data_IF_995571777158
#
_entry.id   IF_995571777158
#
_cell.length_a   1.000
_cell.length_b   1.000
_cell.length_c   1.000
_cell.angle_alpha   90.00
_cell.angle_beta   90.00
_cell.angle_gamma   90.00
#
_symmetry.space_group_name_H-M   'P 1'
#
loop_
_entity.id
_entity.type
_entity.pdbx_description
1 polymer ?
#
# COMPACT_ATOMS: atom_id res chain seq x y z
N UNK A 1 43.55 14.75 -21.02
CA UNK A 1 44.18 15.14 -19.93
C UNK A 1 43.35 15.84 -18.57
N UNK A 2 42.94 14.77 -17.66
CA UNK A 2 41.99 15.00 -16.76
C UNK A 2 42.62 14.30 -15.48
N UNK A 3 42.97 15.66 -14.82
CA UNK A 3 43.86 15.75 -13.68
C UNK A 3 42.54 15.10 -12.54
N UNK A 4 42.88 14.05 -11.66
CA UNK A 4 42.40 13.92 -10.46
C UNK A 4 41.64 14.89 -9.64
N UNK A 5 40.60 15.40 -9.00
CA UNK A 5 40.34 15.89 -8.10
C UNK A 5 40.77 15.82 -6.60
N UNK A 6 41.42 16.59 -6.29
CA UNK A 6 42.31 16.79 -4.67
C UNK A 6 40.58 16.76 -3.90
N UNK A 7 41.57 15.78 -2.88
CA UNK A 7 40.66 15.87 -1.76
C UNK A 7 40.23 16.66 -0.79
N UNK A 8 38.91 17.13 -0.78
CA UNK A 8 38.29 18.10 0.12
C UNK A 8 37.45 19.28 -0.47
N UNK A 9 37.25 18.84 -2.37
CA UNK A 9 36.51 19.89 -3.05
C UNK A 9 35.31 19.43 -2.74
N UNK A 10 33.90 19.90 -2.23
CA UNK A 10 32.66 19.78 -2.52
C UNK A 10 32.10 19.13 -3.56
N UNK A 11 32.03 17.38 -3.83
CA UNK A 11 31.56 17.07 -4.88
C UNK A 11 29.65 17.27 -5.33
N UNK A 12 29.35 18.02 -4.98
CA UNK A 12 27.94 18.92 -5.41
C UNK A 12 28.35 19.98 -6.17
N UNK A 13 28.21 19.26 -8.01
CA UNK A 13 28.00 19.82 -8.72
C UNK A 13 26.29 20.07 -8.95
N UNK A 14 25.88 21.14 -9.58
CA UNK A 14 24.57 21.27 -9.62
C UNK A 14 24.15 20.43 -10.94
N UNK A 15 23.24 19.66 -10.48
CA UNK A 15 22.49 18.92 -11.70
C UNK A 15 22.08 19.46 -12.50
N UNK A 16 23.10 19.07 -13.92
CA UNK A 16 22.40 19.44 -15.63
C UNK A 16 21.09 18.26 -15.70
N UNK A 17 20.51 19.05 -16.16
CA UNK A 17 19.43 17.94 -16.99
C UNK A 17 20.39 17.72 -18.03
N UNK A 18 19.97 16.29 -19.21
CA UNK A 18 20.36 16.19 -20.18
C UNK A 18 19.21 16.53 -21.30
N UNK A 19 19.04 17.58 -21.90
CA UNK A 19 18.60 17.88 -22.69
C UNK A 19 17.83 16.87 -23.84
N UNK A 20 19.25 16.52 -24.31
CA UNK A 20 18.46 15.42 -25.19
C UNK A 20 18.10 14.32 -25.02
N UNK A 21 18.08 13.85 -23.88
CA UNK A 21 17.60 12.63 -23.26
C UNK A 21 16.20 13.06 -23.14
N UNK A 22 15.78 13.81 -22.45
CA UNK A 22 14.41 14.55 -22.22
C UNK A 22 14.16 14.91 -23.10
N UNK A 23 14.01 15.32 -24.27
CA UNK A 23 13.77 15.88 -25.57
C UNK A 23 13.23 14.52 -26.02
N UNK A 24 14.26 13.48 -26.42
CA UNK A 24 13.67 12.10 -26.63
C UNK A 24 12.27 11.41 -25.92
N UNK A 25 12.58 11.50 -24.91
CA UNK A 25 11.02 11.24 -24.03
C UNK A 25 10.11 11.99 -24.16
N UNK A 26 9.76 13.48 -24.50
CA UNK A 26 9.09 14.24 -24.84
C UNK A 26 8.13 13.73 -26.56
N UNK A 27 9.47 13.59 -27.15
CA UNK A 27 9.17 13.17 -28.79
C UNK A 27 8.34 11.39 -28.50
N UNK A 28 8.86 10.77 -27.74
CA UNK A 28 8.01 9.31 -27.47
C UNK A 28 7.01 9.52 -26.96
N UNK A 29 6.63 10.67 -25.44
CA UNK A 29 5.75 10.90 -25.50
C UNK A 29 4.68 11.60 -26.59
N UNK A 30 4.97 12.36 -27.06
CA UNK A 30 3.97 13.12 -28.37
C UNK A 30 3.73 11.81 -29.90
N UNK A 31 4.35 10.84 -29.73
CA UNK A 31 4.47 9.77 -30.70
C UNK A 31 3.37 8.65 -30.07
N UNK A 32 3.05 9.06 -28.99
CA UNK A 32 2.18 7.72 -28.52
C UNK A 32 2.99 6.45 -27.97
N UNK A 33 4.24 6.35 -28.10
CA UNK A 33 4.77 4.98 -28.25
C UNK A 33 5.24 5.14 -27.08
N UNK A 34 5.15 5.83 -25.61
CA UNK A 34 6.09 5.50 -24.47
C UNK A 34 4.70 6.05 -23.59
N UNK A 35 3.49 4.48 -23.37
CA UNK A 35 2.48 4.52 -22.40
C UNK A 35 4.24 3.88 -21.16
N UNK A 36 3.27 5.37 -20.31
CA UNK A 36 3.73 5.35 -18.84
C UNK A 36 3.37 4.27 -18.38
N UNK A 37 4.05 3.26 -17.97
CA UNK A 37 3.73 2.06 -17.27
C UNK A 37 3.02 2.26 -15.72
N UNK A 38 2.20 2.45 -16.08
CA UNK A 38 1.78 2.70 -14.86
C UNK A 38 1.66 1.38 -14.00
N UNK A 39 2.35 2.42 -12.49
CA UNK A 39 2.59 1.68 -11.80
C UNK A 39 1.90 0.30 -11.55
N UNK A 40 1.81 -0.50 -11.96
CA UNK A 40 1.40 -2.15 -12.02
C UNK A 40 1.28 -1.97 -10.17
N UNK A 41 0.05 -1.14 -9.28
CA UNK A 41 -0.29 -1.38 -8.15
C UNK A 41 -0.30 -2.84 -7.82
N UNK A 42 -0.05 -3.32 -7.15
CA UNK A 42 0.07 -4.97 -6.58
C UNK A 42 -1.48 -5.57 -5.87
N UNK A 43 -2.17 -5.65 -7.36
CA UNK A 43 -3.77 -6.29 -6.59
C UNK A 43 -3.65 -7.25 -6.23
N UNK A 44 -3.82 -7.22 -4.73
CA UNK A 44 -4.26 -8.75 -3.96
C UNK A 44 -5.15 -9.40 -4.59
N UNK A 45 -5.11 -10.18 -5.39
CA UNK A 45 -6.18 -11.41 -5.87
C UNK A 45 -6.79 -12.27 -4.12
N UNK A 46 -7.56 -11.17 -3.74
CA UNK A 46 -8.67 -12.18 -2.69
C UNK A 46 -9.92 -11.75 -2.97
N UNK A 47 -11.03 -12.68 -2.97
CA UNK A 47 -11.95 -12.68 -3.22
C UNK A 47 -12.71 -11.80 -1.99
N UNK A 48 -12.11 -12.00 -1.25
CA UNK A 48 -12.79 -11.49 -0.13
C UNK A 48 -13.60 -9.91 -0.48
N UNK A 49 -14.73 -9.58 -0.21
CA UNK A 49 -15.21 -7.80 -0.42
C UNK A 49 -14.63 -6.87 -0.12
N UNK A 50 -13.79 -7.12 0.90
CA UNK A 50 -13.06 -6.03 1.42
C UNK A 50 -11.48 -5.39 0.88
N UNK A 51 -11.47 -5.92 -0.45
CA UNK A 51 -10.29 -5.76 -1.12
C UNK A 51 -10.81 -5.77 -2.70
N UNK A 52 -12.25 -5.89 -2.81
CA UNK A 52 -12.60 -5.13 -3.87
C UNK A 52 -12.57 -3.59 -4.68
N UNK A 53 -12.13 -3.65 -5.72
CA UNK A 53 -11.75 -2.12 -6.19
C UNK A 53 -13.44 -1.59 -6.26
N UNK A 54 -13.41 -0.31 -6.74
CA UNK A 54 -14.68 0.25 -6.75
C UNK A 54 -14.83 -0.10 -8.29
N UNK A 55 -16.65 -0.62 -8.29
CA UNK A 55 -17.23 -0.13 -9.68
C UNK A 55 -16.65 1.06 -10.85
N UNK A 56 -16.87 0.35 -11.94
CA UNK A 56 -15.73 1.39 -13.02
C UNK A 56 -16.89 3.03 -13.02
N UNK A 57 -17.78 3.28 -12.18
CA UNK A 57 -18.95 4.36 -12.47
C UNK A 57 -18.98 5.14 -10.39
N UNK A 58 -18.11 4.27 -9.84
CA UNK A 58 -18.29 4.73 -8.01
C UNK A 58 -16.76 5.20 -7.88
N UNK A 59 -16.41 6.34 -8.45
CA UNK A 59 -15.54 6.75 -8.55
C UNK A 59 -16.28 7.69 -6.79
N UNK A 60 -15.12 7.85 -5.99
CA UNK A 60 -14.84 7.77 -4.46
C UNK A 60 -14.71 9.19 -4.06
N UNK A 61 -15.20 9.42 -3.15
CA UNK A 61 -15.28 11.41 -2.81
C UNK A 61 -14.13 11.69 -3.52
N UNK A 62 -14.22 13.24 -4.34
CA UNK A 62 -14.18 13.82 -5.11
C UNK A 62 -12.97 13.08 -6.19
N UNK A 63 -13.44 12.18 -7.22
CA UNK A 63 -13.05 11.88 -8.39
C UNK A 63 -11.86 10.42 -8.30
N UNK A 64 -11.72 10.45 -6.89
CA UNK A 64 -10.56 9.02 -6.82
C UNK A 64 -10.95 7.96 -7.09
N UNK A 65 -10.18 7.03 -7.86
CA UNK A 65 -10.08 5.65 -7.89
C UNK A 65 -10.78 4.99 -6.88
N UNK A 66 -11.18 5.17 -5.71
CA UNK A 66 -11.41 4.88 -4.31
C UNK A 66 -12.78 4.38 -3.94
N UNK A 67 -13.21 3.42 -3.65
CA UNK A 67 -14.52 2.87 -3.32
C UNK A 67 -15.34 3.80 -2.65
N UNK A 68 -16.46 3.98 -2.56
CA UNK A 68 -16.93 4.38 -1.10
C UNK A 68 -17.14 3.64 0.10
N UNK A 69 -16.64 4.03 1.40
CA UNK A 69 -16.69 2.84 2.64
C UNK A 69 -18.65 2.87 3.13
N UNK A 70 -18.14 0.91 2.67
CA UNK A 70 -19.06 0.45 3.12
C UNK A 70 -19.35 -0.03 4.62
N UNK A 71 -20.75 0.24 4.84
CA UNK A 71 -20.64 -0.51 6.39
C UNK A 71 -20.38 -1.65 6.27
N UNK A 72 -19.91 -2.33 7.51
CA UNK A 72 -19.60 -3.72 8.13
C UNK A 72 -21.02 -4.55 7.66
N UNK A 73 -20.80 -5.46 7.03
CA UNK A 73 -22.45 -6.44 6.90
C UNK A 73 -21.49 -7.42 8.12
N UNK A 74 -20.81 -7.76 8.48
CA UNK A 74 -20.08 -9.18 9.60
C UNK A 74 -19.83 -8.03 11.19
N UNK A 75 -20.11 -8.58 12.14
CA UNK A 75 -19.78 -8.46 13.37
C UNK A 75 -18.51 -9.19 13.70
N UNK A 76 -17.53 -8.05 14.23
CA UNK A 76 -16.63 -8.42 14.52
C UNK A 76 -16.14 -8.94 15.99
N UNK A 77 -16.27 -10.23 16.05
CA UNK A 77 -16.33 -11.19 17.06
C UNK A 77 -14.68 -11.22 18.16
N UNK A 78 -14.68 -10.98 18.91
CA UNK A 78 -13.30 -10.92 19.45
C UNK A 78 -13.54 -11.49 20.98
N UNK A 79 -14.82 -11.99 21.26
CA UNK A 79 -14.75 -12.85 22.38
C UNK A 79 -14.12 -14.59 22.39
N UNK A 80 -14.26 -15.13 20.97
CA UNK A 80 -14.35 -16.25 20.46
C UNK A 80 -13.24 -17.29 21.20
N UNK A 81 -12.29 -16.61 21.77
CA UNK A 81 -10.86 -17.32 22.71
C UNK A 81 -10.86 -16.73 23.80
N UNK A 82 -12.01 -15.83 24.48
CA UNK A 82 -12.10 -16.00 25.99
C UNK A 82 -11.51 -17.44 26.78
N UNK A 83 -10.83 -17.04 27.61
CA UNK A 83 -10.89 -18.48 28.57
C UNK A 83 -10.05 -19.95 27.68
N UNK A 84 -9.83 -19.84 26.71
CA UNK A 84 -9.35 -20.86 25.89
C UNK A 84 -7.47 -20.93 26.07
N UNK A 85 -7.37 -22.02 26.28
CA UNK A 85 -5.36 -22.25 26.01
C UNK A 85 -5.18 -23.04 24.60
N UNK A 86 -4.37 -22.57 23.96
CA UNK A 86 -4.35 -23.09 22.73
C UNK A 86 -2.69 -23.18 22.46
N UNK A 87 -2.41 -24.16 22.11
CA UNK A 87 -0.70 -24.73 21.59
C UNK A 87 -0.32 -23.88 20.22
N UNK A 88 0.55 -23.22 20.18
CA UNK A 88 0.75 -22.44 18.79
C UNK A 88 2.14 -22.69 18.70
N UNK A 89 2.31 -23.49 17.24
CA UNK A 89 3.51 -23.55 16.67
C UNK A 89 4.14 -22.93 16.09
N UNK A 90 5.87 -22.38 16.27
CA UNK A 90 6.25 -21.29 16.39
C UNK A 90 6.26 -20.87 14.70
N UNK A 91 5.93 -21.40 13.71
CA UNK A 91 5.66 -20.72 12.39
C UNK A 91 4.74 -19.99 11.97
N UNK A 92 3.41 -20.30 12.91
CA UNK A 92 2.26 -19.45 13.17
C UNK A 92 2.15 -18.41 14.16
N UNK A 93 2.77 -18.06 14.98
CA UNK A 93 2.92 -17.23 15.94
C UNK A 93 2.76 -15.99 15.66
N UNK A 94 2.95 -15.62 14.74
CA UNK A 94 2.68 -13.94 14.31
C UNK A 94 0.79 -13.71 13.72
N UNK A 95 0.27 -15.13 13.17
CA UNK A 95 -1.22 -14.98 12.86
C UNK A 95 -1.95 -15.34 14.18
N UNK A 96 -1.49 -16.45 15.23
CA UNK A 96 -1.85 -17.11 16.21
C UNK A 96 -2.06 -15.71 17.81
N UNK A 97 -0.72 -15.27 17.62
CA UNK A 97 -0.83 -14.58 18.88
C UNK A 97 -1.46 -13.03 18.67
N UNK A 98 -2.65 -13.42 18.82
CA UNK A 98 -3.22 -12.29 18.98
C UNK A 98 -4.58 -11.78 17.94
N UNK A 99 -4.44 -10.49 17.72
CA UNK A 99 -5.41 -9.79 17.14
C UNK A 99 -5.17 -9.89 15.58
N UNK A 100 -5.18 -10.60 14.48
CA UNK A 100 -4.09 -10.23 13.20
C UNK A 100 -5.31 -9.98 12.37
N UNK A 101 -4.38 -9.00 11.43
CA UNK A 101 -5.29 -7.79 9.70
C UNK A 101 -4.85 -8.31 9.22
N UNK A 102 -5.68 -8.76 7.97
CA UNK A 102 -5.13 -9.35 6.78
C UNK A 102 -4.61 -8.19 6.07
N UNK A 103 -5.01 -6.87 6.17
CA UNK A 103 -5.04 -6.19 5.30
C UNK A 103 -3.88 -5.52 5.23
N UNK A 104 -3.14 -5.40 6.76
CA UNK A 104 -2.09 -4.78 7.29
C UNK A 104 -1.05 -5.75 7.30
N UNK A 105 -1.07 -7.27 7.25
CA UNK A 105 -0.19 -8.08 8.14
C UNK A 105 0.33 -8.18 8.86
N UNK A 106 -0.17 -7.40 9.82
CA UNK A 106 -0.15 -6.98 11.16
C UNK A 106 -0.46 -7.55 12.51
N UNK A 107 0.07 -7.92 13.48
CA UNK A 107 -0.67 -8.64 14.76
C UNK A 107 -0.74 -7.59 15.89
N UNK A 108 -1.95 -7.21 16.68
CA UNK A 108 -1.87 -6.52 17.76
C UNK A 108 -2.60 -7.63 19.22
N UNK A 109 -2.26 -7.05 20.67
CA UNK A 109 -1.92 -7.57 21.32
C UNK A 109 -3.33 -7.59 21.88
N UNK A 110 -3.84 -6.05 22.14
CA UNK A 110 -5.02 -5.87 22.74
C UNK A 110 -6.29 -6.08 21.63
N UNK A 111 -7.26 -5.62 22.15
CA UNK A 111 -8.91 -5.90 21.20
C UNK A 111 -9.15 -4.53 20.90
N UNK A 112 -8.60 -3.31 21.86
CA UNK A 112 -9.00 -1.92 21.65
C UNK A 112 -7.97 -1.40 20.89
N UNK A 113 -6.73 -2.16 20.59
CA UNK A 113 -5.98 -1.66 19.65
C UNK A 113 -6.30 -2.39 18.04
N UNK A 114 -6.60 -3.23 18.27
CA UNK A 114 -7.37 -3.84 16.86
C UNK A 114 -8.44 -2.70 16.38
N UNK A 115 -9.55 -2.35 17.73
CA UNK A 115 -10.24 -1.84 17.18
C UNK A 115 -10.57 -0.81 16.37
N UNK A 116 -9.40 -0.10 16.83
CA UNK A 116 -8.92 1.35 16.64
C UNK A 116 -8.22 1.23 15.36
N UNK A 117 -7.35 -0.15 15.03
CA UNK A 117 -6.59 -0.21 14.17
C UNK A 117 -7.83 -0.47 12.35
N UNK A 118 -8.65 -1.51 13.36
CA UNK A 118 -9.56 -1.58 11.96
C UNK A 118 -10.38 -0.14 11.46
N UNK A 119 -11.03 0.36 12.05
CA UNK A 119 -11.27 1.65 12.34
C UNK A 119 -10.31 3.10 11.70
N UNK A 120 -9.10 2.68 11.79
CA UNK A 120 -7.93 3.82 11.58
C UNK A 120 -7.89 4.12 10.24
N UNK A 121 -7.73 5.49 9.28
CA UNK A 121 -8.06 5.96 8.56
C UNK A 121 -6.45 5.50 7.68
N UNK A 122 -5.36 5.15 8.21
CA UNK A 122 -4.59 3.97 7.20
C UNK A 122 -4.58 2.71 6.57
N UNK A 123 -5.53 1.90 7.26
CA UNK A 123 -6.14 0.47 7.36
C UNK A 123 -7.11 0.94 6.17
N UNK A 124 -8.15 1.55 6.72
CA UNK A 124 -9.51 2.33 5.64
C UNK A 124 -9.01 2.50 4.05
N UNK A 125 -7.92 3.23 4.31
CA UNK A 125 -7.37 3.43 2.55
C UNK A 125 -6.61 2.53 2.05
N UNK A 126 -5.69 1.52 2.55
CA UNK A 126 -5.27 0.60 1.85
C UNK A 126 -6.07 -0.30 1.60
N UNK A 127 -7.40 -0.65 2.40
CA UNK A 127 -8.67 -1.25 1.99
C UNK A 127 -9.09 -0.80 0.48
N UNK A 128 -9.08 0.09 -0.05
CA UNK A 128 -9.56 0.87 -1.15
C UNK A 128 -8.39 0.83 -2.24
N UNK A 129 -7.43 0.82 -2.04
CA UNK A 129 -6.58 0.94 -2.72
C UNK A 129 -5.80 -0.50 -3.37
N UNK A 130 -5.92 -1.48 -3.11
CA UNK A 130 -5.88 -2.68 -3.61
C UNK A 130 -7.10 -3.17 -4.74
#
# INVERSE_FOLDING_TARGET
>A
MSGKPSKGVANVTRQTWDRAHYEKLAQLRASGQLVEEKDEKKVIKSAREEFKAADDGAAGPVGSSRAFLKARADRVTLDENVGSVRVIKGEDAVKTNGFFCEVCEMTLKDSVAYLDHINGKRRTRRRVDV
#
